data_IF_405976057582
#
_entry.id   IF_405976057582
#
_cell.length_a   1.000
_cell.length_b   1.000
_cell.length_c   1.000
_cell.angle_alpha   90.00
_cell.angle_beta   90.00
_cell.angle_gamma   90.00
#
_symmetry.space_group_name_H-M   'P 1'
#
loop_
_entity.id
_entity.type
_entity.pdbx_description
1 polymer ?
#
# COMPACT_ATOMS: atom_id res chain seq x y z
N UNK A 1 -19.52 14.77 -25.80
CA UNK A 1 -20.47 13.27 -25.70
C UNK A 1 -20.07 12.51 -26.45
N UNK A 2 -19.24 12.08 -28.05
CA UNK A 2 -18.28 11.64 -28.33
C UNK A 2 -16.62 11.03 -27.78
N UNK A 3 -16.32 11.91 -26.80
CA UNK A 3 -15.44 11.18 -25.28
C UNK A 3 -15.83 10.69 -24.59
N UNK A 4 -17.31 11.26 -23.92
CA UNK A 4 -18.02 10.06 -22.78
C UNK A 4 -17.87 8.86 -23.57
N UNK A 5 -18.81 8.54 -24.87
CA UNK A 5 -18.85 7.27 -25.28
C UNK A 5 -17.46 6.62 -25.59
N UNK A 6 -16.18 7.17 -26.26
CA UNK A 6 -15.17 6.54 -26.09
C UNK A 6 -14.47 6.63 -25.03
N UNK A 7 -14.71 7.02 -23.58
CA UNK A 7 -14.37 6.45 -22.61
C UNK A 7 -14.85 5.41 -21.89
N UNK A 8 -16.40 5.34 -22.11
CA UNK A 8 -17.15 4.31 -22.48
C UNK A 8 -16.83 2.88 -22.89
N UNK A 9 -16.10 3.25 -24.02
CA UNK A 9 -16.33 1.90 -25.20
C UNK A 9 -14.53 1.45 -24.52
N UNK A 10 -13.74 2.35 -23.98
CA UNK A 10 -12.46 2.35 -23.88
C UNK A 10 -12.04 1.59 -22.83
N UNK A 11 -13.53 1.81 -22.15
CA UNK A 11 -13.44 1.28 -20.20
C UNK A 11 -13.77 -0.31 -19.39
N UNK A 12 -13.96 -0.95 -20.54
CA UNK A 12 -14.43 -2.72 -20.85
C UNK A 12 -13.34 -3.13 -19.97
N UNK A 13 -13.13 -2.90 -18.52
CA UNK A 13 -11.77 -4.18 -17.48
C UNK A 13 -12.68 -5.06 -17.85
N UNK A 14 -11.63 -6.08 -17.92
CA UNK A 14 -11.99 -7.38 -18.34
C UNK A 14 -12.12 -7.88 -16.81
N UNK A 15 -13.35 -8.62 -16.40
CA UNK A 15 -13.56 -9.05 -15.36
C UNK A 15 -13.47 -10.46 -15.05
N UNK A 16 -12.64 -10.62 -14.39
CA UNK A 16 -12.06 -12.17 -13.55
C UNK A 16 -13.12 -12.70 -12.21
N UNK A 17 -13.61 -13.38 -11.86
CA UNK A 17 -14.31 -13.64 -11.10
C UNK A 17 -13.19 -14.99 -10.44
N UNK A 18 -12.46 -14.83 -9.30
CA UNK A 18 -11.87 -16.05 -8.47
C UNK A 18 -12.96 -16.39 -7.34
N UNK A 19 -13.74 -17.84 -7.56
CA UNK A 19 -14.10 -18.74 -6.56
C UNK A 19 -13.46 -18.98 -5.29
N UNK A 20 -13.58 -18.53 -4.41
CA UNK A 20 -12.97 -18.72 -3.10
C UNK A 20 -14.59 -19.00 -1.94
N UNK A 21 -13.67 -20.36 -1.19
CA UNK A 21 -14.96 -20.74 -0.11
C UNK A 21 -13.50 -20.15 1.22
N UNK A 22 -14.21 -19.19 1.74
CA UNK A 22 -12.84 -18.70 2.79
C UNK A 22 -12.82 -19.15 4.33
N UNK A 23 -14.14 -20.63 4.28
CA UNK A 23 -14.44 -21.93 5.25
C UNK A 23 -13.16 -22.98 4.79
N UNK A 24 -12.56 -22.85 3.64
CA UNK A 24 -11.87 -24.42 3.20
C UNK A 24 -11.24 -23.93 2.64
N UNK A 25 -9.54 -24.58 3.62
CA UNK A 25 -8.14 -24.65 2.78
C UNK A 25 -7.94 -24.62 1.83
N UNK A 26 -8.69 -25.67 1.17
CA UNK A 26 -8.23 -25.95 -0.39
C UNK A 26 -8.74 -25.10 -1.18
N UNK A 27 -9.78 -24.38 -1.11
CA UNK A 27 -10.27 -23.50 -1.97
C UNK A 27 -9.39 -21.88 -1.76
N UNK A 28 -8.83 -21.41 -0.59
CA UNK A 28 -7.75 -20.84 -0.17
C UNK A 28 -7.08 -20.95 -0.54
N UNK A 29 -6.18 -22.16 -1.15
CA UNK A 29 -4.83 -22.39 -1.54
C UNK A 29 -4.61 -22.62 -2.84
N UNK A 30 -5.94 -23.18 -3.39
CA UNK A 30 -6.25 -22.86 -4.83
C UNK A 30 -6.08 -21.65 -5.55
N UNK A 31 -6.75 -20.40 -5.16
CA UNK A 31 -6.79 -19.12 -5.08
C UNK A 31 -5.30 -18.53 -5.05
N UNK A 32 -4.86 -18.49 -4.17
CA UNK A 32 -3.34 -18.32 -4.18
C UNK A 32 -2.50 -19.02 -4.93
N UNK A 33 -2.58 -20.11 -5.34
CA UNK A 33 -1.78 -20.72 -5.88
C UNK A 33 -1.77 -20.26 -7.61
N UNK A 34 -3.32 -19.80 -7.64
CA UNK A 34 -3.75 -19.24 -9.33
C UNK A 34 -2.80 -17.88 -9.38
N UNK A 35 -3.33 -16.90 -8.00
CA UNK A 35 -2.40 -15.83 -7.96
C UNK A 35 -0.98 -15.67 -8.27
N UNK A 36 -0.16 -16.60 -7.89
CA UNK A 36 1.06 -16.62 -7.67
C UNK A 36 1.91 -17.51 -8.93
N UNK A 37 0.81 -18.30 -9.47
CA UNK A 37 1.36 -19.62 -10.59
C UNK A 37 1.17 -18.81 -11.70
N UNK A 38 -0.15 -18.29 -11.97
CA UNK A 38 -0.71 -18.03 -13.10
C UNK A 38 -0.39 -15.93 -13.56
N UNK A 39 -0.58 -15.90 -12.58
CA UNK A 39 -1.28 -14.03 -12.45
C UNK A 39 0.30 -13.30 -12.16
N UNK A 40 1.51 -14.15 -11.44
CA UNK A 40 2.52 -13.41 -10.79
C UNK A 40 3.61 -14.32 -11.03
N UNK A 41 3.23 -15.16 -11.91
CA UNK A 41 4.40 -16.21 -12.32
C UNK A 41 6.22 -15.37 -12.77
N UNK A 42 6.05 -14.51 -13.86
CA UNK A 42 6.97 -13.79 -14.16
C UNK A 42 7.02 -12.74 -14.83
N UNK A 43 8.02 -11.88 -15.19
CA UNK A 43 7.79 -10.55 -15.34
C UNK A 43 7.06 -10.25 -17.12
N UNK A 44 7.67 -10.61 -17.56
CA UNK A 44 7.00 -10.75 -18.84
C UNK A 44 5.34 -11.33 -19.23
N UNK A 45 5.34 -12.64 -18.45
CA UNK A 45 3.76 -12.92 -18.80
C UNK A 45 3.16 -11.90 -17.98
N UNK A 46 3.00 -11.69 -16.58
CA UNK A 46 2.02 -10.50 -15.62
C UNK A 46 1.99 -9.13 -16.70
N UNK A 47 2.77 -8.43 -16.85
CA UNK A 47 3.38 -7.83 -18.31
C UNK A 47 2.06 -7.77 -19.35
N UNK A 48 2.18 -8.75 -20.21
CA UNK A 48 1.58 -9.51 -21.14
C UNK A 48 0.02 -9.73 -20.97
N UNK A 49 -0.20 -10.12 -19.37
CA UNK A 49 -1.60 -10.31 -19.05
C UNK A 49 -2.19 -9.00 -19.24
N UNK A 50 -1.65 -7.88 -18.50
CA UNK A 50 -1.81 -6.55 -18.10
C UNK A 50 -2.33 -5.83 -19.44
N UNK A 51 -1.71 -5.90 -20.35
CA UNK A 51 -1.44 -6.25 -21.56
C UNK A 51 -2.10 -6.37 -22.84
N UNK A 52 -2.90 -7.56 -22.72
CA UNK A 52 -3.90 -8.62 -23.68
C UNK A 52 -4.63 -7.60 -23.89
N UNK A 53 -4.72 -7.74 -25.46
CA UNK A 53 -5.95 -7.37 -26.46
C UNK A 53 -5.37 -5.80 -26.61
N UNK A 54 -4.74 -5.60 -27.79
CA UNK A 54 -4.31 -3.60 -27.88
C UNK A 54 -5.20 -3.34 -28.97
N UNK A 55 -6.31 -2.98 -28.29
CA UNK A 55 -6.79 -1.59 -29.33
C UNK A 55 -6.47 -0.50 -28.24
N UNK A 56 -6.24 -0.68 -26.89
CA UNK A 56 -6.89 0.05 -25.36
C UNK A 56 -6.60 -0.56 -24.14
N UNK A 57 -5.47 -0.51 -23.26
CA UNK A 57 -5.42 -0.68 -22.10
C UNK A 57 -6.54 -1.29 -20.95
N UNK A 58 -7.21 -2.09 -21.63
CA UNK A 58 -7.86 -2.40 -20.49
C UNK A 58 -7.42 -3.33 -19.27
N UNK A 59 -7.48 -2.54 -18.26
CA UNK A 59 -6.92 -2.99 -16.81
C UNK A 59 -7.32 -4.27 -16.37
N UNK A 60 -7.28 -5.04 -16.28
CA UNK A 60 -7.73 -6.54 -15.45
C UNK A 60 -8.58 -5.85 -14.25
N UNK A 61 -9.76 -6.57 -14.00
CA UNK A 61 -10.41 -6.64 -12.40
C UNK A 61 -10.71 -7.99 -11.44
N UNK A 62 -9.93 -7.99 -11.12
CA UNK A 62 -10.18 -9.22 -10.11
C UNK A 62 -11.35 -8.88 -9.41
N UNK A 63 -12.17 -9.89 -9.27
CA UNK A 63 -13.20 -10.02 -8.14
C UNK A 63 -13.22 -11.53 -7.70
N UNK A 64 -13.43 -11.27 -6.09
CA UNK A 64 -13.08 -12.78 -5.10
C UNK A 64 -14.81 -13.00 -5.00
N UNK A 65 -15.63 -13.92 -5.48
CA UNK A 65 -16.60 -14.88 -5.32
C UNK A 65 -16.75 -15.67 -4.66
N UNK A 66 -17.67 -16.04 -3.88
CA UNK A 66 -18.90 -17.30 -3.12
C UNK A 66 -19.63 -17.04 -3.21
N UNK A 67 -20.39 -18.57 -3.75
CA UNK A 67 -21.59 -18.77 -4.32
C UNK A 67 -22.15 -17.86 -5.37
N UNK A 68 -21.23 -17.40 -6.41
CA UNK A 68 -21.07 -16.21 -7.38
C UNK A 68 -21.43 -15.02 -6.79
N UNK A 69 -21.63 -14.71 -5.50
CA UNK A 69 -21.59 -13.28 -4.66
C UNK A 69 -20.44 -12.72 -4.45
N UNK A 70 -20.22 -11.29 -4.73
CA UNK A 70 -18.71 -10.66 -4.08
C UNK A 70 -18.68 -10.83 -2.57
N UNK A 71 -17.73 -11.13 -2.17
CA UNK A 71 -16.96 -11.17 -0.55
C UNK A 71 -17.08 -10.17 0.03
N UNK A 72 -17.22 -8.76 -0.29
CA UNK A 72 -17.40 -8.03 0.37
C UNK A 72 -19.07 -7.33 0.37
N UNK A 73 -19.73 -7.89 -0.45
CA UNK A 73 -20.91 -7.91 -0.10
C UNK A 73 -21.80 -8.94 0.58
N UNK A 74 -21.01 -10.02 0.97
CA UNK A 74 -21.54 -11.28 1.94
C UNK A 74 -20.86 -10.82 3.17
N UNK A 75 -19.87 -9.76 3.46
CA UNK A 75 -19.25 -9.57 4.34
C UNK A 75 -20.71 -8.37 5.16
N UNK A 76 -20.89 -7.72 3.93
CA UNK A 76 -21.82 -6.38 4.55
C UNK A 76 -23.50 -7.22 4.69
N UNK A 77 -23.91 -7.86 4.42
CA UNK A 77 -25.06 -8.71 4.36
C UNK A 77 -24.64 -10.00 5.54
N UNK A 78 -24.14 -10.28 5.91
CA UNK A 78 -23.83 -10.80 7.15
C UNK A 78 -23.95 -12.45 6.99
N UNK A 79 -23.61 -12.59 5.65
CA UNK A 79 -23.58 -14.10 5.03
C UNK A 79 -22.44 -14.55 4.94
N UNK A 80 -21.75 -14.17 5.54
CA UNK A 80 -20.33 -14.43 5.46
C UNK A 80 -19.56 -15.54 6.65
N UNK A 81 -20.20 -16.70 6.60
CA UNK A 81 -20.33 -17.59 7.85
C UNK A 81 -18.89 -18.24 8.31
N UNK A 82 -18.21 -17.31 9.03
CA UNK A 82 -17.03 -17.43 9.31
C UNK A 82 -16.33 -16.94 10.59
N UNK A 83 -16.39 -17.46 11.79
CA UNK A 83 -16.20 -16.24 13.18
C UNK A 83 -15.20 -14.95 13.01
N UNK A 84 -14.84 -14.83 12.00
CA UNK A 84 -13.81 -13.25 12.30
C UNK A 84 -14.66 -12.48 11.11
N UNK A 85 -15.63 -12.61 11.02
CA UNK A 85 -16.07 -11.91 9.87
C UNK A 85 -16.31 -10.35 10.52
N UNK A 86 -17.31 -10.82 11.94
CA UNK A 86 -17.25 -9.66 12.50
C UNK A 86 -16.33 -8.25 13.17
N UNK A 87 -15.51 -9.05 13.33
CA UNK A 87 -13.90 -8.60 13.60
C UNK A 87 -13.62 -7.65 12.21
N UNK A 88 -13.79 -8.10 11.25
CA UNK A 88 -12.92 -7.75 9.53
C UNK A 88 -14.05 -6.46 9.46
N UNK A 89 -14.93 -6.62 9.60
CA UNK A 89 -16.05 -5.69 9.71
C UNK A 89 -15.67 -4.29 10.39
N UNK A 90 -15.44 -4.60 11.41
CA UNK A 90 -15.18 -3.30 12.67
C UNK A 90 -13.43 -2.54 12.10
N UNK A 91 -12.55 -3.83 12.15
CA UNK A 91 -11.00 -3.39 11.41
C UNK A 91 -11.29 -2.59 9.95
N UNK A 92 -11.63 -2.87 9.25
CA UNK A 92 -11.94 -2.43 7.84
C UNK A 92 -12.76 -1.04 7.86
N UNK A 93 -13.94 -1.14 8.94
CA UNK A 93 -14.57 0.17 8.95
C UNK A 93 -13.44 1.23 10.05
N UNK A 94 -12.71 0.83 10.90
CA UNK A 94 -11.65 1.90 11.65
C UNK A 94 -10.71 2.02 10.79
N UNK A 95 -9.75 1.64 9.55
CA UNK A 95 -9.29 1.75 8.53
C UNK A 95 -10.03 2.97 7.50
N UNK A 96 -11.54 3.61 7.24
CA UNK A 96 -12.06 4.21 6.73
C UNK A 96 -12.01 3.20 5.57
N UNK A 97 -11.94 2.01 5.31
CA UNK A 97 -11.96 1.21 3.85
C UNK A 97 -13.27 1.47 3.74
N UNK A 98 -14.08 1.66 2.58
CA UNK A 98 -15.45 1.39 2.49
C UNK A 98 -15.81 -0.13 1.85
N UNK A 99 -16.73 -0.44 2.45
CA UNK A 99 -17.79 -1.87 2.74
C UNK A 99 -18.67 -1.66 1.75
N UNK A 100 -18.86 -0.23 0.96
CA UNK A 100 -19.98 -0.45 0.08
C UNK A 100 -18.92 -0.97 -1.22
N UNK A 101 -19.56 -1.93 -1.80
CA UNK A 101 -19.51 -2.98 -2.75
C UNK A 101 -18.64 -1.52 -4.33
N UNK A 102 -18.22 -0.80 -4.42
CA UNK A 102 -17.51 0.23 -5.39
C UNK A 102 -16.23 0.07 -4.98
N UNK A 103 -15.94 0.34 -3.87
CA UNK A 103 -14.30 0.43 -3.62
C UNK A 103 -13.42 -1.09 -3.55
N UNK A 104 -12.39 -0.81 -4.11
CA UNK A 104 -11.12 -2.07 -3.93
C UNK A 104 -10.91 -2.14 -2.75
N UNK A 105 -10.98 -3.54 -1.98
CA UNK A 105 -9.99 -3.90 -1.11
C UNK A 105 -10.63 -4.40 0.07
N UNK A 106 -11.99 -4.43 0.53
CA UNK A 106 -13.29 -5.25 1.19
C UNK A 106 -12.56 -6.85 0.92
N UNK A 107 -12.80 -7.57 -0.47
CA UNK A 107 -12.93 -8.87 -0.86
C UNK A 107 -11.40 -8.98 -1.26
N UNK A 108 -10.56 -8.52 -0.83
CA UNK A 108 -9.05 -8.64 -1.33
C UNK A 108 -8.41 -9.07 0.42
N UNK A 109 -9.08 -8.15 1.32
CA UNK A 109 -8.73 -8.17 2.41
C UNK A 109 -9.58 -9.54 3.13
N UNK A 110 -10.31 -10.02 3.08
CA UNK A 110 -11.29 -11.01 3.21
C UNK A 110 -10.51 -12.08 2.97
N UNK A 111 -9.72 -12.12 1.57
CA UNK A 111 -9.09 -13.40 1.22
C UNK A 111 -7.78 -13.72 2.21
N UNK A 112 -7.23 -12.47 1.89
CA UNK A 112 -6.15 -12.41 3.40
C UNK A 112 -6.06 -13.31 4.74
N UNK A 113 -7.03 -12.25 5.07
CA UNK A 113 -7.45 -12.89 6.40
C UNK A 113 -7.91 -13.95 6.36
N UNK A 114 -8.45 -15.12 5.66
CA UNK A 114 -9.01 -15.85 5.38
C UNK A 114 -7.73 -17.19 5.05
N UNK A 115 -6.54 -16.66 4.20
CA UNK A 115 -5.35 -17.14 4.56
C UNK A 115 -4.48 -17.22 5.60
N UNK A 116 -4.45 -16.06 6.63
CA UNK A 116 -3.88 -16.02 7.06
C UNK A 116 -4.49 -16.52 8.84
N UNK A 117 -6.06 -17.10 8.43
CA UNK A 117 -6.82 -17.82 9.66
C UNK A 117 -6.27 -19.40 9.75
N UNK A 118 -5.17 -20.21 8.67
CA UNK A 118 -4.90 -21.76 8.29
C UNK A 118 -3.12 -21.26 8.18
N UNK A 119 -2.50 -21.60 9.01
CA UNK A 119 -1.02 -21.44 9.55
C UNK A 119 0.03 -21.72 8.33
N UNK A 120 -0.73 -22.63 7.63
CA UNK A 120 0.02 -23.63 6.21
C UNK A 120 -0.24 -22.67 5.27
N UNK A 121 -0.98 -21.81 5.24
CA UNK A 121 -1.09 -21.20 3.76
C UNK A 121 -0.60 -19.44 4.19
N UNK A 122 -0.27 -19.11 5.06
CA UNK A 122 0.32 -17.95 5.50
C UNK A 122 1.64 -17.70 4.58
N UNK A 123 2.55 -18.74 4.57
CA UNK A 123 3.89 -18.60 3.14
C UNK A 123 3.38 -18.55 1.94
N UNK A 124 2.10 -18.86 1.51
CA UNK A 124 1.78 -18.64 0.00
C UNK A 124 1.56 -16.95 -0.55
N UNK A 125 0.14 -16.59 1.01
CA UNK A 125 0.40 -15.06 0.96
C UNK A 125 0.98 -14.17 1.10
N UNK A 126 2.49 -14.64 1.81
CA UNK A 126 3.90 -13.91 1.90
C UNK A 126 4.35 -13.96 0.33
N UNK A 127 4.69 -15.12 -0.22
CA UNK A 127 5.02 -15.59 -1.38
C UNK A 127 4.23 -14.24 -2.41
N UNK A 128 2.97 -14.79 -2.26
CA UNK A 128 1.88 -13.45 -2.79
C UNK A 128 2.38 -12.30 -2.96
N UNK A 129 2.58 -11.61 -1.43
CA UNK A 129 3.02 -10.28 -1.31
C UNK A 129 4.40 -9.58 -1.89
N UNK A 130 5.49 -10.68 -1.90
CA UNK A 130 6.76 -10.44 -2.20
C UNK A 130 7.03 -10.49 -3.72
N UNK A 131 6.09 -11.49 -4.42
CA UNK A 131 6.19 -11.36 -5.90
C UNK A 131 5.47 -9.53 -6.38
N UNK A 132 4.66 -9.24 -5.64
CA UNK A 132 3.70 -7.64 -6.09
C UNK A 132 4.83 -6.93 -5.72
N UNK A 133 5.40 -7.03 -4.55
CA UNK A 133 6.83 -5.79 -4.37
C UNK A 133 7.62 -5.80 -5.20
N UNK A 134 8.11 -7.11 -5.70
CA UNK A 134 8.94 -7.24 -6.79
C UNK A 134 8.14 -6.29 -8.24
N UNK A 135 6.78 -6.27 -8.44
CA UNK A 135 6.54 -5.81 -9.77
C UNK A 135 6.55 -4.24 -9.57
N UNK A 136 5.99 -3.87 -8.45
CA UNK A 136 5.86 -2.76 -7.94
C UNK A 136 7.15 -1.98 -7.84
N UNK A 137 8.15 -2.46 -7.87
CA UNK A 137 9.85 -1.82 -7.71
C UNK A 137 10.18 -1.75 -8.69
N UNK A 138 9.92 -2.41 -10.02
CA UNK A 138 10.43 -2.11 -11.36
C UNK A 138 10.11 -0.74 -11.93
N UNK A 139 11.26 0.11 -12.75
CA UNK A 139 11.06 1.39 -13.08
C UNK A 139 9.86 1.54 -13.92
N UNK A 140 9.39 0.34 -15.14
CA UNK A 140 8.53 0.99 -15.76
C UNK A 140 7.55 0.38 -15.70
N UNK A 141 7.05 -0.14 -14.35
CA UNK A 141 5.54 -0.84 -14.01
C UNK A 141 4.72 0.61 -13.62
N UNK A 142 4.64 1.28 -13.65
CA UNK A 142 3.47 2.40 -14.09
C UNK A 142 2.10 1.70 -14.58
N UNK A 143 2.08 0.95 -15.35
CA UNK A 143 0.66 -0.23 -15.91
C UNK A 143 0.70 -1.20 -14.61
N UNK A 144 1.44 -1.90 -14.09
CA UNK A 144 1.15 -2.78 -12.65
C UNK A 144 0.73 -1.96 -11.88
N UNK A 145 1.03 -0.92 -11.57
CA UNK A 145 0.41 0.22 -10.11
C UNK A 145 -1.19 0.44 -10.40
N UNK A 146 -1.33 0.10 -11.60
CA UNK A 146 -2.76 0.33 -11.23
C UNK A 146 -3.60 -0.94 -11.45
N UNK A 147 -2.93 -1.99 -11.66
CA UNK A 147 -3.49 -3.30 -11.56
C UNK A 147 -4.65 -3.61 -10.24
N UNK A 148 -5.21 -4.59 -10.29
CA UNK A 148 -6.22 -4.79 -8.95
C UNK A 148 -5.40 -6.06 -8.11
N UNK A 149 -4.15 -6.38 -8.89
CA UNK A 149 -3.23 -7.25 -8.10
C UNK A 149 -2.15 -6.55 -7.14
N UNK A 150 -2.01 -4.99 -7.28
CA UNK A 150 -0.95 -4.21 -6.40
C UNK A 150 -2.62 -3.77 -5.26
N UNK A 151 -3.45 -4.02 -5.22
CA UNK A 151 -4.59 -3.49 -4.25
C UNK A 151 -4.61 -4.71 -3.89
N UNK A 152 -4.84 -5.69 -4.34
CA UNK A 152 -4.79 -6.78 -3.12
C UNK A 152 -3.49 -7.23 -2.41
N UNK A 153 -2.61 -7.29 -3.32
CA UNK A 153 -1.27 -7.00 -2.61
C UNK A 153 -0.91 -6.16 -1.21
N UNK A 154 -1.55 -4.99 -1.32
CA UNK A 154 -1.99 -3.89 -0.58
C UNK A 154 -2.87 -4.31 0.52
N UNK A 155 -3.85 -4.64 0.21
CA UNK A 155 -4.42 -5.06 1.39
C UNK A 155 -4.29 -6.35 2.34
N UNK A 156 -3.54 -7.59 1.10
CA UNK A 156 -2.95 -8.31 2.24
C UNK A 156 -1.77 -8.10 2.97
N UNK A 157 -0.69 -7.05 2.47
CA UNK A 157 -0.10 -6.57 3.88
C UNK A 157 -0.46 -5.79 4.68
N UNK A 158 -1.64 -5.64 4.65
CA UNK A 158 -2.34 -4.96 6.06
C UNK A 158 -2.84 -5.65 6.58
N UNK A 159 -3.24 -7.03 5.98
CA UNK A 159 -3.55 -8.42 7.15
C UNK A 159 -2.61 -8.68 7.38
N UNK A 160 -1.63 -9.00 7.06
CA UNK A 160 -0.60 -9.70 7.51
C UNK A 160 0.10 -8.83 8.69
N UNK A 161 0.17 -7.44 8.61
CA UNK A 161 0.27 -6.28 9.63
C UNK A 161 -0.23 -6.34 10.77
N UNK A 162 -1.26 -7.25 10.87
CA UNK A 162 -2.90 -6.82 11.89
C UNK A 162 -3.02 -8.61 12.12
N UNK A 163 -2.29 -9.12 11.96
CA UNK A 163 -2.67 -10.36 12.30
C UNK A 163 -1.61 -11.47 12.29
N UNK A 164 -0.51 -11.75 11.69
CA UNK A 164 1.02 -12.22 11.43
C UNK A 164 1.98 -11.34 11.47
N UNK A 165 2.04 -11.07 12.38
CA UNK A 165 3.39 -9.51 12.55
C UNK A 165 4.65 -10.12 12.77
N UNK A 166 4.69 -11.75 12.66
CA UNK A 166 6.13 -12.30 12.38
C UNK A 166 6.62 -12.48 10.82
N UNK A 167 5.19 -12.09 9.88
CA UNK A 167 6.14 -11.59 8.61
C UNK A 167 6.07 -10.18 8.27
N UNK A 168 6.20 -9.13 9.04
CA UNK A 168 5.96 -8.03 9.23
C UNK A 168 6.73 -7.47 7.67
N UNK A 169 7.82 -8.10 7.42
CA UNK A 169 8.67 -7.21 6.67
C UNK A 169 8.44 -7.59 5.21
N UNK A 170 7.46 -8.59 5.29
CA UNK A 170 7.14 -8.73 3.78
C UNK A 170 6.34 -7.32 3.44
N UNK A 171 5.22 -7.08 4.47
CA UNK A 171 4.52 -5.59 4.67
C UNK A 171 5.24 -4.61 4.39
N UNK A 172 5.93 -4.59 5.48
CA UNK A 172 7.39 -3.36 5.07
C UNK A 172 7.63 -2.83 3.59
N UNK A 173 8.23 -4.09 2.99
CA UNK A 173 8.98 -4.18 1.74
C UNK A 173 7.88 -3.58 0.67
N UNK A 174 6.74 -4.55 0.98
CA UNK A 174 5.63 -3.31 -0.24
C UNK A 174 4.83 -2.41 0.24
N UNK A 175 4.88 -1.72 1.02
CA UNK A 175 4.93 -0.51 1.22
C UNK A 175 5.64 0.32 1.36
N UNK A 176 6.89 0.10 1.25
CA UNK A 176 8.33 1.15 0.40
C UNK A 176 8.21 0.64 -1.13
N UNK A 177 7.60 -0.38 -1.56
CA UNK A 177 7.93 -0.52 -2.86
C UNK A 177 7.01 0.05 -3.43
N UNK A 178 5.77 0.79 -3.24
CA UNK A 178 4.72 1.42 -3.49
C UNK A 178 4.88 3.24 -3.66
N UNK A 179 5.73 3.47 -2.06
CA UNK A 179 6.02 4.60 -2.18
C UNK A 179 7.17 5.35 -3.19
N UNK A 180 7.74 4.27 -3.83
CA UNK A 180 8.67 4.26 -4.65
C UNK A 180 8.00 5.35 -5.82
N UNK A 181 6.99 5.64 -6.57
CA UNK A 181 6.64 6.03 -7.95
C UNK A 181 6.33 7.37 -7.17
N UNK A 182 7.24 8.43 -8.15
CA UNK A 182 7.74 9.55 -8.24
C UNK A 182 6.35 10.80 -8.27
N UNK A 183 5.04 10.07 -8.79
CA UNK A 183 3.39 10.71 -9.12
C UNK A 183 2.53 10.93 -8.47
N UNK A 184 2.49 10.43 -6.86
CA UNK A 184 1.90 10.19 -5.83
C UNK A 184 0.54 9.52 -6.40
N UNK A 185 0.94 8.48 -6.94
CA UNK A 185 -0.19 7.59 -7.82
C UNK A 185 -1.24 7.30 -6.72
N UNK A 186 -2.42 7.15 -7.65
CA UNK A 186 -4.03 6.41 -6.65
C UNK A 186 -3.50 5.26 -5.64
N UNK A 187 -3.25 4.72 -5.44
CA UNK A 187 -2.64 3.49 -5.08
C UNK A 187 -2.00 4.09 -3.62
N UNK A 188 -1.07 4.96 -3.98
CA UNK A 188 0.13 5.15 -2.78
C UNK A 188 -0.77 6.47 -1.73
N UNK A 189 -2.15 7.16 -2.54
CA UNK A 189 -2.81 7.94 -1.68
C UNK A 189 -3.59 7.48 -0.55
N UNK A 190 -4.11 5.98 -1.48
CA UNK A 190 -4.85 4.85 -0.54
C UNK A 190 -4.32 4.23 0.62
N UNK A 191 -2.92 4.03 0.05
CA UNK A 191 -2.24 2.75 1.01
C UNK A 191 -1.40 3.84 2.19
N UNK A 192 -1.33 4.80 1.83
CA UNK A 192 -0.47 6.10 2.84
C UNK A 192 -2.03 6.31 3.71
N UNK A 193 -3.08 6.85 3.51
CA UNK A 193 -4.14 7.13 4.19
C UNK A 193 -4.68 5.53 5.33
N UNK A 194 -4.70 4.55 4.39
CA UNK A 194 -5.34 3.86 5.36
C UNK A 194 -3.83 2.98 6.68
N UNK A 195 -2.72 3.16 5.46
CA UNK A 195 -1.23 3.05 6.89
C UNK A 195 -1.40 4.07 8.00
N UNK A 196 -1.95 5.51 7.56
CA UNK A 196 -1.87 6.88 8.77
C UNK A 196 -3.19 6.04 10.17
N UNK A 197 -4.20 5.52 9.17
CA UNK A 197 -5.11 5.07 10.09
C UNK A 197 -4.96 4.20 10.83
N UNK A 198 -4.51 2.90 10.21
CA UNK A 198 -3.67 1.66 11.32
C UNK A 198 -2.64 2.25 12.36
N UNK A 199 -1.88 3.42 11.98
CA UNK A 199 -1.64 3.98 13.05
C UNK A 199 -1.83 4.56 13.74
N UNK A 200 -2.98 5.44 14.09
CA UNK A 200 -3.88 5.50 14.55
C UNK A 200 -4.79 4.96 15.46
N UNK A 201 -4.43 3.29 15.21
CA UNK A 201 -4.97 2.55 15.72
C UNK A 201 -3.79 1.67 16.73
N UNK A 202 -2.85 2.31 16.84
CA UNK A 202 -1.43 1.43 17.17
C UNK A 202 -1.43 0.66 18.53
N UNK A 203 -2.32 1.22 19.42
CA UNK A 203 -2.59 0.12 20.58
C UNK A 203 -2.96 -1.08 20.22
N UNK A 204 -3.66 -1.23 19.28
CA UNK A 204 -3.52 -2.82 18.83
C UNK A 204 -2.72 -2.98 18.26
N UNK A 205 -1.74 -2.63 17.31
CA UNK A 205 -0.52 -3.34 16.48
C UNK A 205 0.37 -2.09 16.64
N UNK A 206 1.34 -2.72 17.60
CA UNK A 206 2.73 -2.02 17.60
C UNK A 206 3.43 -1.66 16.44
N UNK A 207 3.80 -2.94 15.90
CA UNK A 207 4.63 -3.25 14.66
C UNK A 207 4.00 -1.99 13.20
N UNK A 208 3.00 -1.52 13.04
CA UNK A 208 2.43 -0.24 11.99
C UNK A 208 3.22 0.45 12.33
N UNK A 209 3.89 0.98 13.64
CA UNK A 209 4.71 2.03 13.92
C UNK A 209 6.03 2.32 13.17
N UNK A 210 6.37 0.73 12.95
CA UNK A 210 7.91 0.40 12.01
C UNK A 210 7.29 0.36 10.83
N UNK A 211 6.17 -0.39 10.00
CA UNK A 211 5.89 0.48 8.76
C UNK A 211 5.70 1.58 8.20
N UNK A 212 4.87 2.92 9.14
CA UNK A 212 4.82 3.94 8.63
C UNK A 212 6.54 4.78 8.71
N UNK A 213 7.35 4.07 9.59
CA UNK A 213 8.19 5.03 9.62
C UNK A 213 9.00 4.70 8.76
N UNK A 214 9.29 3.42 8.11
CA UNK A 214 9.77 3.08 7.10
C UNK A 214 9.04 3.49 5.70
N UNK A 215 7.67 3.74 5.65
CA UNK A 215 7.39 4.19 4.78
C UNK A 215 7.73 5.68 4.49
N UNK A 216 7.50 6.59 5.31
CA UNK A 216 7.81 7.83 5.86
C UNK A 216 9.16 7.94 5.28
N UNK A 217 10.14 7.37 6.13
CA UNK A 217 11.33 7.70 5.53
C UNK A 217 11.57 7.70 3.78
N UNK A 218 11.14 6.65 3.25
CA UNK A 218 11.04 6.95 1.97
C UNK A 218 10.66 7.85 1.21
N UNK A 219 9.94 8.64 1.55
CA UNK A 219 9.25 9.90 1.02
C UNK A 219 10.18 10.70 1.95
N UNK A 220 10.83 11.12 2.92
CA UNK A 220 11.83 12.19 3.42
C UNK A 220 13.22 12.23 2.45
N UNK A 221 13.97 11.60 1.64
CA UNK A 221 14.68 11.36 0.63
C UNK A 221 14.55 11.43 -0.49
N UNK A 222 12.95 11.93 -0.80
CA UNK A 222 12.20 11.91 -2.29
C UNK A 222 13.16 13.57 -3.13
N UNK A 223 13.24 13.41 -4.23
CA UNK A 223 14.38 13.44 -5.12
C UNK A 223 15.01 15.10 -5.25
N UNK A 224 15.43 15.55 -4.16
CA UNK A 224 16.44 16.44 -4.35
C UNK A 224 17.49 15.35 -4.62
N UNK A 225 18.62 15.85 -5.47
CA UNK A 225 19.49 14.79 -5.97
C UNK A 225 20.88 15.14 -4.60
N UNK A 226 20.39 16.20 -4.03
CA UNK A 226 21.50 16.67 -2.56
C UNK A 226 20.79 15.55 -1.38
N UNK A 227 19.87 15.19 -1.27
CA UNK A 227 19.29 14.48 -0.25
C UNK A 227 19.16 13.11 -0.84
N UNK A 228 19.06 12.48 -1.86
CA UNK A 228 19.41 10.92 -2.35
C UNK A 228 20.87 11.14 -1.98
N UNK A 229 21.73 11.84 -1.95
CA UNK A 229 23.44 11.58 -1.62
C UNK A 229 23.77 11.54 -0.27
N UNK A 230 22.53 12.15 0.53
CA UNK A 230 22.73 11.72 2.04
C UNK A 230 22.23 10.69 2.78
N UNK A 231 21.06 10.36 1.87
CA UNK A 231 20.11 9.56 2.74
C UNK A 231 20.80 8.00 2.95
N UNK A 232 22.33 7.58 2.37
CA UNK A 232 23.03 6.69 3.17
C UNK A 232 23.41 6.98 4.31
N UNK A 233 23.89 8.50 4.58
CA UNK A 233 24.15 8.85 6.33
C UNK A 233 23.24 8.74 7.42
N UNK A 234 21.85 8.87 7.11
CA UNK A 234 20.71 8.10 8.05
C UNK A 234 20.78 6.61 7.61
N UNK A 235 21.25 6.45 9.31
CA UNK A 235 20.64 4.77 8.89
C UNK A 235 19.50 4.07 9.15
N UNK A 236 18.82 4.62 8.61
CA UNK A 236 17.24 4.18 8.46
C UNK A 236 17.05 2.37 8.31
N UNK A 237 18.06 1.98 8.41
CA UNK A 237 18.14 0.39 8.32
C UNK A 237 17.28 -0.19 9.25
N UNK A 238 16.89 0.28 10.66
CA UNK A 238 15.60 -0.29 11.29
C UNK A 238 15.22 0.89 12.30
N UNK A 239 14.14 1.91 11.54
CA UNK A 239 13.18 2.57 12.60
C UNK A 239 12.32 1.90 13.17
N UNK A 240 12.84 1.88 14.15
CA UNK A 240 11.95 0.89 15.30
C UNK A 240 10.51 1.52 15.88
N UNK A 241 10.29 2.70 15.30
CA UNK A 241 9.13 3.66 15.55
C UNK A 241 9.22 4.92 14.92
N UNK A 242 8.11 5.86 14.62
CA UNK A 242 8.21 6.99 14.07
C UNK A 242 8.89 8.07 14.86
N UNK A 243 8.67 8.27 16.11
CA UNK A 243 9.80 9.08 17.03
C UNK A 243 10.76 8.95 16.91
N UNK A 244 11.45 7.66 16.86
CA UNK A 244 13.05 7.35 16.64
C UNK A 244 13.34 7.83 15.14
N UNK A 245 12.65 7.69 14.00
CA UNK A 245 12.55 8.33 12.95
C UNK A 245 12.70 9.38 12.78
N UNK A 246 12.37 10.18 13.48
CA UNK A 246 11.92 11.59 13.53
C UNK A 246 12.90 12.27 13.84
N UNK A 247 13.76 12.01 15.55
CA UNK A 247 15.08 11.83 16.50
C UNK A 247 16.09 11.77 14.98
N UNK A 248 16.58 10.54 14.46
CA UNK A 248 17.38 10.49 13.41
C UNK A 248 17.36 11.59 12.34
N UNK A 249 16.03 12.14 12.01
CA UNK A 249 16.17 13.00 10.52
C UNK A 249 16.39 14.58 11.48
N UNK A 250 15.86 14.58 12.39
CA UNK A 250 16.18 15.73 13.14
C UNK A 250 18.05 15.80 13.08
N UNK A 251 18.17 14.74 13.86
CA UNK A 251 20.28 15.07 14.14
C UNK A 251 21.04 14.67 12.55
N UNK A 252 20.29 14.37 12.09
CA UNK A 252 20.72 14.40 10.30
C UNK A 252 20.49 15.95 9.63
N UNK A 253 19.16 16.11 9.59
CA UNK A 253 19.03 17.83 9.55
C UNK A 253 20.14 19.20 9.81
N UNK A 254 19.90 18.89 10.95
CA UNK A 254 21.04 19.46 11.86
C UNK A 254 22.69 19.65 11.26
N UNK A 255 22.57 18.53 11.02
CA UNK A 255 24.16 18.20 10.37
C UNK A 255 24.87 18.86 8.98
N UNK A 256 23.27 18.74 8.50
CA UNK A 256 23.30 19.24 6.97
C UNK A 256 22.63 20.35 7.15
N UNK A 257 22.84 21.45 7.94
CA UNK A 257 21.84 22.83 7.33
C UNK A 257 22.28 23.56 6.94
N UNK A 258 24.15 23.52 6.55
CA UNK A 258 24.97 24.89 5.97
C UNK A 258 24.67 24.33 4.22
N UNK A 259 24.71 23.07 4.20
CA UNK A 259 24.15 22.95 2.61
C UNK A 259 22.71 23.13 2.07
N UNK A 260 22.18 23.58 2.08
CA UNK A 260 20.46 23.68 1.93
C UNK A 260 19.87 25.56 1.98
N UNK A 261 19.20 25.35 0.75
CA UNK A 261 18.87 27.14 0.42
C UNK A 261 17.18 26.50 1.00
N UNK A 262 16.37 27.58 1.87
CA UNK A 262 15.58 26.63 2.50
C UNK A 262 13.92 27.47 1.86
N UNK A 263 14.06 27.81 1.04
CA UNK A 263 12.59 28.13 -0.21
C UNK A 263 12.22 27.02 -0.56
N UNK A 264 12.93 25.72 -0.53
CA UNK A 264 12.51 24.34 -0.86
C UNK A 264 11.58 23.40 -0.01
N UNK A 265 11.43 23.79 1.45
CA UNK A 265 11.45 22.80 2.51
C UNK A 265 9.54 23.24 2.46
N UNK A 266 9.12 23.99 2.70
CA UNK A 266 7.64 23.68 2.73
C UNK A 266 6.81 23.65 1.53
N UNK A 267 7.29 23.97 0.38
CA UNK A 267 6.85 23.41 -0.94
C UNK A 267 7.30 22.32 -1.26
N UNK A 268 8.10 21.79 -0.06
CA UNK A 268 8.43 20.26 -0.59
C UNK A 268 7.30 19.17 0.16
N UNK A 269 7.29 20.03 1.20
CA UNK A 269 6.19 18.73 2.69
C UNK A 269 4.81 19.41 1.43
N UNK A 270 4.57 20.34 1.02
CA UNK A 270 3.11 20.83 0.36
C UNK A 270 2.70 19.66 -1.41
N UNK A 271 4.29 19.40 -2.05
CA UNK A 271 3.92 18.85 -2.77
C UNK A 271 4.26 17.23 -3.20
N UNK A 272 5.40 17.04 -1.85
CA UNK A 272 5.81 15.23 -1.70
C UNK A 272 4.70 14.89 -0.80
N UNK A 273 4.68 15.24 0.48
CA UNK A 273 4.12 14.66 2.25
C UNK A 273 2.67 14.75 1.89
N UNK A 274 2.02 15.92 2.08
CA UNK A 274 0.91 16.65 2.45
C UNK A 274 -0.15 15.58 1.03
N UNK A 275 0.35 15.64 -0.24
CA UNK A 275 -0.75 14.74 -0.81
C UNK A 275 -0.93 12.86 -0.50
N UNK A 276 0.14 12.60 0.58
CA UNK A 276 -0.38 11.17 0.40
C UNK A 276 -0.29 10.85 2.24
N UNK A 277 -0.40 11.98 2.82
CA UNK A 277 -0.70 11.63 4.32
C UNK A 277 -1.53 12.97 4.90
N UNK A 278 -2.09 13.90 3.87
CA UNK A 278 -3.38 14.85 3.83
C UNK A 278 -2.85 15.37 5.13
N UNK A 279 -3.85 16.75 5.88
CA UNK A 279 -3.22 17.32 7.42
C UNK A 279 -3.24 16.60 8.49
N UNK A 280 -2.55 15.37 8.15
CA UNK A 280 -1.97 14.52 9.35
C UNK A 280 -1.55 14.79 10.41
N UNK A 281 -1.32 14.44 11.76
CA UNK A 281 -0.38 14.77 12.79
C UNK A 281 1.68 14.43 12.44
N UNK A 282 1.46 13.35 11.28
CA UNK A 282 2.45 13.09 10.59
C UNK A 282 3.05 14.29 9.46
N UNK A 283 2.01 14.93 8.64
CA UNK A 283 2.27 15.87 7.79
C UNK A 283 3.23 17.01 9.12
N UNK A 284 2.16 17.59 9.88
CA UNK A 284 2.75 18.43 10.62
C UNK A 284 4.41 17.87 11.58
N UNK A 285 4.27 16.88 11.89
CA UNK A 285 5.52 16.78 12.36
C UNK A 285 6.64 16.56 11.72
N UNK A 286 6.31 16.42 10.18
CA UNK A 286 7.61 16.63 8.96
C UNK A 286 7.79 17.43 8.80
N UNK A 287 6.81 18.67 9.08
CA UNK A 287 6.47 19.99 9.03
C UNK A 287 7.81 20.84 10.37
N UNK A 288 7.67 20.38 11.09
CA UNK A 288 8.60 20.79 12.15
C UNK A 288 9.56 20.36 12.19
N UNK A 289 10.30 19.20 11.37
CA UNK A 289 11.43 18.80 11.48
C UNK A 289 12.52 20.06 10.52
N UNK A 290 11.71 21.08 9.25
CA UNK A 290 11.98 21.93 8.81
C UNK A 290 12.13 23.21 9.52
N UNK A 291 11.23 23.27 10.63
CA UNK A 291 11.07 24.56 10.97
C UNK A 291 12.59 25.50 11.30
N UNK A 292 13.13 24.72 12.51
CA UNK A 292 14.53 25.70 12.64
C UNK A 292 15.22 26.00 11.12
N UNK A 293 15.32 25.25 10.41
CA UNK A 293 15.93 25.91 8.21
C UNK A 293 14.89 27.34 8.39
N UNK A 294 13.67 27.18 8.46
CA UNK A 294 12.84 28.54 8.23
C UNK A 294 13.23 29.66 8.61
N UNK A 295 13.86 29.26 10.21
CA UNK A 295 14.23 30.11 10.99
C UNK A 295 15.93 31.10 10.89
N UNK A 296 16.45 29.81 10.34
CA UNK A 296 17.87 30.34 10.43
C UNK A 296 17.96 30.88 9.05
N UNK A 297 17.35 31.18 7.96
CA UNK A 297 17.12 31.53 6.43
C UNK A 297 16.62 32.78 6.45
N UNK A 298 15.79 32.91 7.96
CA UNK A 298 15.27 34.34 7.54
C UNK A 298 16.41 35.68 8.93
N UNK A 299 17.21 34.80 9.10
CA UNK A 299 18.30 35.63 9.83
C UNK A 299 19.64 36.10 8.72
N UNK A 300 19.70 35.20 8.06
CA UNK A 300 20.75 35.66 7.08
C UNK A 300 20.21 36.60 5.77
#
# INVERSE_FOLDING_TARGET
>A
MITKLVRHLASHKKVFNLEVDVANPSSIEQALTHLNQELLKDIAATEALCLQDTDRNKLLKLRFTQNNRLLSKQLVSGMLNVPWAEQVKKDLNALAVNLNSKDHGTSEFILARAALSHPELAPQLVDFVDRVTIFVSLPDSKLMSYSDLVNLGFMAAVAIAMYAPQYLQSAIALFNGLGKYKDGSYSDRFSSRVLTNLYRQQKQYPQVSRILAHHLASFICYPDERWSSKAAQIDINDPTDVNTLIKHYQIALEQWCFDFHIVEAEHYVERYIQPLFGDSEETERIRDLYQPFKQAALNT
#
